data_IF_416078756067
#
_entry.id   IF_416078756067
#
_cell.length_a   1.000
_cell.length_b   1.000
_cell.length_c   1.000
_cell.angle_alpha   90.00
_cell.angle_beta   90.00
_cell.angle_gamma   90.00
#
_symmetry.space_group_name_H-M   'P 1'
#
loop_
_entity.id
_entity.type
_entity.pdbx_description
1 polymer ?
#
# COMPACT_ATOMS: atom_id res chain seq x y z
N UNK A 1 83.81 3.89 -0.56
CA UNK A 1 82.48 4.21 -1.15
C UNK A 1 81.92 3.29 -1.83
N UNK A 2 81.28 2.25 -1.74
CA UNK A 2 79.97 1.13 -2.44
C UNK A 2 78.88 0.88 -1.89
N UNK A 3 77.88 1.55 -2.18
CA UNK A 3 76.65 1.17 -1.36
C UNK A 3 75.48 1.99 -1.97
N UNK A 4 75.50 2.48 -2.89
CA UNK A 4 73.99 2.91 -3.44
C UNK A 4 73.94 2.75 -4.85
N UNK A 5 72.74 1.83 -5.22
CA UNK A 5 72.52 1.46 -6.41
C UNK A 5 71.23 0.11 -6.56
N UNK A 6 71.49 -0.94 -5.24
CA UNK A 6 70.33 -1.50 -5.47
C UNK A 6 68.60 -1.04 -4.57
N UNK A 7 69.10 -0.56 -3.89
CA UNK A 7 67.78 0.69 -2.97
C UNK A 7 66.99 0.90 -4.49
N UNK A 8 67.40 1.60 -5.18
CA UNK A 8 66.57 2.32 -6.40
C UNK A 8 65.98 1.83 -6.99
N UNK A 9 66.66 0.40 -7.33
CA UNK A 9 65.97 -0.51 -8.29
C UNK A 9 64.56 -1.31 -8.01
N UNK A 10 64.51 -1.64 -6.53
CA UNK A 10 63.50 -2.04 -6.10
C UNK A 10 62.22 -1.34 -6.04
N UNK A 11 62.81 0.15 -5.74
CA UNK A 11 62.10 1.30 -5.56
C UNK A 11 61.33 1.44 -6.52
N UNK A 12 61.78 1.08 -8.30
CA UNK A 12 61.42 1.84 -9.78
C UNK A 12 60.91 0.23 -9.43
N UNK A 13 61.06 -0.70 -9.45
CA UNK A 13 60.70 -1.58 -9.61
C UNK A 13 58.65 -1.88 -8.98
N UNK A 14 59.06 -1.39 -7.66
CA UNK A 14 57.35 -1.00 -7.16
C UNK A 14 56.41 -0.24 -7.58
N UNK A 15 57.25 1.11 -7.97
CA UNK A 15 56.49 1.98 -8.65
C UNK A 15 55.98 1.67 -10.18
N UNK A 16 57.16 0.70 -10.80
CA UNK A 16 56.17 -0.31 -11.99
C UNK A 16 55.47 -0.61 -11.94
N UNK A 17 55.21 -1.77 -10.69
CA UNK A 17 53.96 -2.15 -10.52
C UNK A 17 53.18 -1.79 -10.08
N UNK A 18 53.20 -0.71 -9.12
CA UNK A 18 51.78 -0.02 -8.26
C UNK A 18 51.27 0.65 -9.59
N UNK A 19 51.81 1.18 -10.56
CA UNK A 19 51.34 1.75 -11.87
C UNK A 19 50.84 1.20 -12.70
N UNK A 20 51.11 -0.31 -12.71
CA UNK A 20 50.66 -1.40 -13.74
C UNK A 20 49.57 -1.86 -12.59
N UNK A 21 49.28 -1.62 -11.84
CA UNK A 21 47.95 -2.59 -10.94
C UNK A 21 46.95 -0.96 -11.12
N UNK A 22 47.28 0.20 -10.46
CA UNK A 22 46.63 1.52 -11.00
C UNK A 22 46.07 1.69 -12.32
N UNK A 23 46.87 1.63 -12.97
CA UNK A 23 45.94 1.24 -14.67
C UNK A 23 44.72 0.21 -14.96
N UNK A 24 45.48 -0.85 -14.55
CA UNK A 24 44.07 -2.23 -14.48
C UNK A 24 43.09 -2.03 -13.80
N UNK A 25 43.05 -1.17 -12.48
CA UNK A 25 41.88 -0.69 -11.38
C UNK A 25 41.48 0.47 -12.37
N UNK A 26 42.19 0.97 -13.07
CA UNK A 26 41.14 2.61 -13.72
C UNK A 26 40.55 1.99 -15.35
N UNK A 27 41.33 1.02 -15.85
CA UNK A 27 40.40 0.27 -17.04
C UNK A 27 39.38 -0.49 -16.29
N UNK A 28 39.29 -1.21 -15.01
CA UNK A 28 38.35 -1.48 -14.93
C UNK A 28 37.09 -0.98 -14.25
N UNK A 29 37.72 -0.15 -14.02
CA UNK A 29 36.07 1.34 -13.09
C UNK A 29 35.78 1.92 -14.60
N UNK A 30 36.56 2.00 -15.46
CA UNK A 30 35.72 2.01 -17.00
C UNK A 30 35.15 1.47 -17.58
N UNK A 31 35.14 -0.02 -17.75
CA UNK A 31 33.98 -0.88 -17.55
C UNK A 31 32.96 -1.31 -16.87
N UNK A 32 33.32 -0.81 -15.74
CA UNK A 32 32.23 -0.30 -14.97
C UNK A 32 31.43 0.20 -14.96
N UNK A 33 31.44 1.29 -15.29
CA UNK A 33 31.04 2.77 -15.55
C UNK A 33 30.52 2.43 -17.20
N UNK A 34 31.48 2.26 -18.59
CA UNK A 34 30.54 2.07 -19.36
C UNK A 34 29.18 0.71 -19.45
N UNK A 35 29.37 0.14 -18.68
CA UNK A 35 28.12 -0.79 -18.09
C UNK A 35 27.01 -0.49 -17.44
N UNK A 36 27.46 0.97 -16.51
CA UNK A 36 26.36 1.34 -15.66
C UNK A 36 25.41 2.18 -16.53
N UNK A 37 26.16 2.77 -17.37
CA UNK A 37 25.98 4.13 -18.48
C UNK A 37 24.78 3.03 -19.50
N UNK A 38 25.29 1.65 -19.85
CA UNK A 38 24.90 1.16 -20.57
C UNK A 38 23.24 0.40 -20.68
N UNK A 39 23.45 0.21 -18.83
CA UNK A 39 22.17 -0.65 -18.31
C UNK A 39 21.23 0.72 -17.93
N UNK A 40 22.25 1.96 -17.52
CA UNK A 40 21.01 3.08 -17.67
C UNK A 40 20.43 3.37 -18.77
N UNK A 41 21.09 3.64 -19.31
CA UNK A 41 20.28 3.93 -21.18
C UNK A 41 19.30 2.90 -21.72
N UNK A 42 19.53 1.50 -21.28
CA UNK A 42 18.59 0.38 -21.88
C UNK A 42 17.46 0.91 -20.98
N UNK A 43 17.43 1.13 -19.71
CA UNK A 43 16.20 1.00 -18.63
C UNK A 43 15.29 2.57 -18.92
N UNK A 44 16.17 3.91 -19.77
CA UNK A 44 15.69 4.83 -20.17
C UNK A 44 14.66 4.79 -21.37
N UNK A 45 15.43 4.00 -22.16
CA UNK A 45 15.06 3.83 -23.92
C UNK A 45 13.86 3.01 -23.54
N UNK A 46 13.99 1.90 -22.52
CA UNK A 46 12.59 0.99 -22.40
C UNK A 46 11.88 1.45 -22.06
N UNK A 47 11.86 2.95 -20.74
CA UNK A 47 10.87 4.00 -20.26
C UNK A 47 10.46 4.89 -21.72
N UNK A 48 11.22 5.23 -21.92
CA UNK A 48 10.99 6.13 -23.18
C UNK A 48 10.07 5.73 -24.47
N UNK A 49 10.28 4.75 -24.28
CA UNK A 49 9.19 3.34 -25.94
C UNK A 49 8.52 3.14 -24.94
N UNK A 50 8.16 2.89 -23.99
CA UNK A 50 6.65 2.56 -23.42
C UNK A 50 5.82 3.56 -23.36
N UNK A 51 6.32 4.87 -22.98
CA UNK A 51 5.90 6.17 -23.01
C UNK A 51 5.44 6.69 -24.53
N UNK A 52 6.39 6.99 -25.38
CA UNK A 52 6.04 7.27 -26.41
C UNK A 52 4.86 5.70 -27.12
N UNK A 53 4.99 4.70 -26.98
CA UNK A 53 3.64 3.88 -27.53
C UNK A 53 2.67 4.43 -26.64
N UNK A 54 2.59 4.39 -25.27
CA UNK A 54 1.15 4.76 -24.24
C UNK A 54 0.87 6.36 -25.26
N UNK A 55 1.73 7.21 -25.64
CA UNK A 55 1.23 8.55 -26.58
C UNK A 55 0.88 8.50 -27.69
N UNK A 56 1.46 7.33 -28.68
CA UNK A 56 0.87 6.72 -29.89
C UNK A 56 0.06 6.58 -30.12
N UNK A 57 -0.59 5.12 -29.11
CA UNK A 57 -1.63 4.27 -29.17
C UNK A 57 -2.67 5.62 -28.60
N UNK A 58 -2.70 6.08 -27.88
CA UNK A 58 -3.48 7.89 -27.13
C UNK A 58 -3.97 8.47 -28.58
N UNK A 59 -2.71 9.31 -29.37
CA UNK A 59 -2.69 9.85 -30.35
C UNK A 59 -3.71 8.74 -31.61
N UNK A 60 -3.48 7.61 -31.84
CA UNK A 60 -4.16 6.70 -33.07
C UNK A 60 -5.56 6.44 -32.36
N UNK A 61 -5.59 6.01 -31.65
CA UNK A 61 -7.22 5.86 -30.74
C UNK A 61 -7.87 6.86 -30.83
N UNK A 62 -7.60 8.27 -30.63
CA UNK A 62 -8.07 9.78 -30.36
C UNK A 62 -8.30 10.17 -31.80
N UNK A 63 -7.37 9.93 -32.73
CA UNK A 63 -7.93 10.20 -33.96
C UNK A 63 -8.83 8.90 -34.79
N UNK A 64 -8.51 7.78 -34.19
CA UNK A 64 -9.88 7.12 -35.52
C UNK A 64 -11.20 7.16 -34.51
N UNK A 65 -11.13 7.59 -33.70
CA UNK A 65 -11.96 8.09 -32.40
C UNK A 65 -12.97 9.38 -33.11
N UNK A 66 -11.89 10.29 -33.07
CA UNK A 66 -12.60 11.43 -34.20
C UNK A 66 -13.39 11.30 -35.18
N UNK A 67 -12.46 10.23 -36.41
CA UNK A 67 -13.03 10.03 -37.47
C UNK A 67 -14.28 9.09 -37.49
N UNK A 68 -14.86 8.42 -36.35
CA UNK A 68 -15.40 7.83 -36.08
C UNK A 68 -15.78 6.31 -36.47
N UNK A 69 -14.26 5.92 -37.13
CA UNK A 69 -14.11 4.86 -37.62
C UNK A 69 -14.39 3.74 -37.34
N UNK A 70 -14.05 3.50 -35.72
CA UNK A 70 -13.63 2.06 -35.02
C UNK A 70 -14.77 1.07 -34.61
N UNK A 71 -14.76 0.10 -36.09
CA UNK A 71 -15.66 -1.05 -35.78
C UNK A 71 -15.15 -1.70 -34.25
N UNK A 72 -15.99 -2.90 -34.06
CA UNK A 72 -15.45 -3.51 -32.48
C UNK A 72 -14.07 -4.41 -32.84
N UNK A 73 -13.85 -4.47 -34.47
CA UNK A 73 -12.69 -5.42 -34.58
C UNK A 73 -11.67 -4.42 -34.56
N UNK A 74 -11.86 -3.29 -35.05
CA UNK A 74 -10.41 -2.39 -35.30
C UNK A 74 -10.33 -1.82 -33.95
N UNK A 75 -11.23 -2.09 -32.77
CA UNK A 75 -10.95 -1.57 -31.35
C UNK A 75 -10.12 -2.44 -30.39
N UNK A 76 -10.26 -3.94 -30.93
CA UNK A 76 -9.41 -5.09 -30.10
C UNK A 76 -8.26 -5.15 -31.20
N UNK A 77 -7.74 -4.99 -31.86
CA UNK A 77 -6.80 -4.72 -32.93
C UNK A 77 -5.76 -3.73 -32.54
N UNK A 78 -6.35 -2.43 -32.08
CA UNK A 78 -5.43 -0.85 -31.42
C UNK A 78 -5.46 -1.64 -30.00
N UNK A 79 -5.92 -2.01 -29.12
CA UNK A 79 -5.96 -2.03 -28.15
C UNK A 79 -5.08 -3.32 -27.44
N UNK A 80 -5.01 -4.72 -28.93
CA UNK A 80 -4.11 -5.56 -28.37
C UNK A 80 -2.39 -4.77 -28.54
N UNK A 81 -2.48 -4.41 -29.60
CA UNK A 81 -1.13 -3.51 -30.15
C UNK A 81 -0.71 -2.27 -29.53
N UNK A 82 -1.57 -1.36 -28.95
CA UNK A 82 -1.19 -0.36 -28.06
C UNK A 82 -0.67 -0.35 -26.87
N UNK A 83 -1.42 -1.36 -25.98
CA UNK A 83 -1.55 -1.40 -24.93
C UNK A 83 -1.11 -2.87 -24.66
N UNK A 84 -1.78 -4.12 -25.22
CA UNK A 84 -1.00 -5.22 -24.28
C UNK A 84 0.42 -5.68 -24.52
N UNK A 85 0.58 -5.59 -25.94
CA UNK A 85 1.75 -5.76 -26.72
C UNK A 85 3.15 -5.44 -26.18
N UNK A 86 2.88 -3.70 -26.22
CA UNK A 86 4.25 -3.69 -25.17
C UNK A 86 4.21 -3.94 -23.57
N UNK A 87 3.22 -3.71 -23.14
CA UNK A 87 2.83 -3.87 -21.62
C UNK A 87 3.69 -5.47 -21.17
N UNK A 88 3.16 -6.60 -22.24
CA UNK A 88 4.02 -8.01 -22.20
C UNK A 88 4.99 -7.61 -22.99
N UNK A 89 5.60 -7.18 -23.75
CA UNK A 89 7.16 -6.79 -23.54
C UNK A 89 8.07 -6.04 -22.94
N UNK A 90 7.58 -5.24 -22.10
CA UNK A 90 8.17 -5.03 -20.56
C UNK A 90 8.40 -5.67 -19.61
N UNK A 91 7.36 -6.47 -19.36
CA UNK A 91 7.38 -7.59 -18.27
C UNK A 91 8.43 -8.89 -18.85
N UNK A 92 8.51 -9.08 -20.24
CA UNK A 92 9.86 -10.33 -21.01
C UNK A 92 10.85 -9.50 -20.62
N UNK A 93 11.05 -8.11 -21.00
CA UNK A 93 12.35 -7.44 -20.54
C UNK A 93 13.34 -7.54 -19.20
N UNK A 94 11.88 -7.39 -18.25
CA UNK A 94 11.93 -7.70 -16.76
C UNK A 94 12.32 -8.99 -16.44
N UNK A 95 11.85 -10.10 -17.39
CA UNK A 95 12.51 -11.36 -16.91
C UNK A 95 11.04 -12.08 -16.20
N UNK A 96 10.21 -11.46 -16.44
CA UNK A 96 8.87 -12.06 -15.16
C UNK A 96 8.15 -12.69 -16.80
N UNK A 97 8.50 -13.56 -17.37
CA UNK A 97 7.78 -14.39 -18.41
C UNK A 97 6.22 -14.89 -18.24
N UNK A 98 5.82 -15.03 -16.80
CA UNK A 98 4.77 -15.58 -16.03
C UNK A 98 4.17 -14.27 -16.14
N UNK A 99 4.35 -13.88 -15.04
CA UNK A 99 3.29 -12.13 -15.27
C UNK A 99 3.28 -11.69 -16.59
N UNK A 100 4.27 -11.94 -18.05
CA UNK A 100 3.90 -11.81 -19.35
C UNK A 100 2.75 -12.39 -19.83
N UNK A 101 2.87 -13.88 -19.60
CA UNK A 101 1.83 -15.09 -20.43
C UNK A 101 0.22 -14.39 -19.17
N UNK A 102 0.44 -15.04 -17.83
CA UNK A 102 -0.70 -14.60 -17.04
C UNK A 102 -1.71 -12.93 -17.43
N UNK A 103 -0.79 -12.10 -17.83
CA UNK A 103 -1.29 -10.88 -18.33
C UNK A 103 -1.63 -10.96 -19.70
N UNK A 104 -0.93 -11.52 -20.40
CA UNK A 104 -1.75 -11.90 -22.24
C UNK A 104 -2.72 -12.55 -21.97
N UNK A 105 -3.25 -13.68 -21.10
CA UNK A 105 -4.48 -14.34 -21.12
C UNK A 105 -5.80 -13.92 -20.25
N UNK A 106 -4.99 -12.55 -19.44
CA UNK A 106 -5.99 -11.89 -18.66
C UNK A 106 -6.86 -10.64 -19.72
N UNK A 107 -5.67 -10.22 -20.98
CA UNK A 107 -5.78 -9.23 -21.84
C UNK A 107 -6.79 -9.75 -22.98
N UNK A 108 -6.77 -11.34 -22.83
CA UNK A 108 -7.83 -11.88 -24.15
C UNK A 108 -8.71 -12.45 -24.04
N UNK A 109 -9.16 -11.94 -22.28
CA UNK A 109 -10.22 -12.24 -21.99
C UNK A 109 -11.38 -11.26 -22.75
N UNK A 110 -12.49 -12.34 -22.98
CA UNK A 110 -13.65 -11.29 -23.63
C UNK A 110 -14.23 -10.24 -22.79
N UNK A 111 -14.49 -10.47 -20.78
CA UNK A 111 -14.74 -9.16 -20.27
C UNK A 111 -14.09 -8.83 -20.06
N UNK A 112 -12.17 -8.86 -19.84
CA UNK A 112 -11.27 -7.74 -20.20
C UNK A 112 -11.60 -7.04 -21.44
N UNK A 113 -11.77 -7.50 -22.52
CA UNK A 113 -11.73 -6.72 -23.70
C UNK A 113 -13.08 -5.68 -23.52
N UNK A 114 -14.62 -6.41 -23.36
CA UNK A 114 -15.51 -5.46 -23.14
C UNK A 114 -15.00 -4.38 -21.96
N UNK A 115 -14.77 -4.34 -21.09
CA UNK A 115 -14.05 -3.57 -20.02
C UNK A 115 -13.23 -2.39 -20.10
N UNK A 116 -12.22 -3.29 -21.12
CA UNK A 116 -11.63 -2.05 -22.00
C UNK A 116 -11.77 -1.04 -22.80
N UNK A 117 -13.15 -1.46 -23.41
CA UNK A 117 -13.85 -0.89 -24.75
C UNK A 117 -14.81 0.17 -23.97
N UNK A 118 -15.33 -0.35 -22.70
CA UNK A 118 -16.20 0.75 -22.10
C UNK A 118 -15.78 1.69 -21.27
N UNK A 119 -14.17 1.58 -20.58
CA UNK A 119 -13.17 2.50 -19.98
C UNK A 119 -13.03 3.15 -21.32
N UNK A 120 -12.24 3.25 -22.35
CA UNK A 120 -12.21 4.02 -23.91
C UNK A 120 -12.82 4.87 -24.08
N UNK A 121 -14.34 4.40 -24.15
CA UNK A 121 -15.61 4.71 -24.67
C UNK A 121 -15.89 5.91 -23.77
N UNK A 122 -15.33 5.57 -21.97
CA UNK A 122 -15.91 7.18 -21.52
C UNK A 122 -15.38 7.40 -21.58
N UNK A 123 -13.37 7.77 -21.28
CA UNK A 123 -12.59 9.09 -21.45
C UNK A 123 -12.66 9.38 -22.83
N UNK A 124 -13.33 8.99 -24.26
CA UNK A 124 -13.75 9.90 -24.99
C UNK A 124 -14.81 10.53 -25.36
N UNK A 125 -15.72 10.16 -23.82
CA UNK A 125 -17.21 11.25 -23.89
C UNK A 125 -16.39 11.98 -22.97
N UNK A 126 -15.63 11.54 -21.83
CA UNK A 126 -15.33 12.69 -20.97
C UNK A 126 -14.27 13.97 -21.71
N UNK A 127 -13.48 13.68 -22.62
CA UNK A 127 -12.61 14.34 -23.20
C UNK A 127 -13.18 15.18 -24.21
N UNK A 128 -14.39 14.90 -25.02
CA UNK A 128 -15.31 15.49 -25.84
C UNK A 128 -16.48 16.40 -24.52
N UNK A 129 -16.54 16.29 -23.26
CA UNK A 129 -17.31 17.52 -22.49
C UNK A 129 -18.30 16.37 -22.32
N UNK A 130 -18.64 15.28 -22.70
CA UNK A 130 -20.05 14.41 -22.51
C UNK A 130 -19.78 13.75 -20.74
N UNK A 131 -20.01 14.44 -20.09
CA UNK A 131 -19.70 13.76 -18.58
C UNK A 131 -21.05 12.54 -18.97
N UNK A 132 -22.33 13.03 -19.20
CA UNK A 132 -23.20 11.88 -19.28
C UNK A 132 -23.37 10.39 -19.56
N UNK A 133 -22.60 10.93 -21.15
CA UNK A 133 -22.40 9.40 -21.73
C UNK A 133 -20.96 8.77 -21.54
N UNK A 134 -20.03 9.69 -20.91
CA UNK A 134 -18.76 9.41 -20.20
C UNK A 134 -19.26 8.09 -18.89
N UNK A 135 -20.06 9.04 -18.12
CA UNK A 135 -20.28 7.86 -16.51
C UNK A 135 -21.43 6.79 -17.22
N UNK A 136 -22.35 6.73 -18.62
CA UNK A 136 -22.92 5.21 -18.44
C UNK A 136 -22.04 4.29 -18.95
N UNK A 137 -20.60 5.02 -20.09
CA UNK A 137 -19.93 3.96 -20.43
C UNK A 137 -18.55 2.82 -19.19
N UNK A 138 -18.70 4.57 -18.39
CA UNK A 138 -18.30 3.90 -16.85
C UNK A 138 -18.53 2.81 -16.31
N UNK A 139 -19.89 3.26 -15.54
CA UNK A 139 -20.73 2.21 -15.25
C UNK A 139 -21.42 0.59 -15.84
N UNK A 140 -20.99 0.79 -17.10
CA UNK A 140 -21.18 -0.27 -18.17
C UNK A 140 -19.40 -1.12 -18.13
N UNK A 141 -18.56 -0.35 -18.12
CA UNK A 141 -17.34 -1.07 -17.54
C UNK A 141 -17.32 -1.76 -16.20
N UNK A 142 -17.82 -1.16 -14.94
CA UNK A 142 -17.61 -1.41 -13.74
C UNK A 142 -18.80 -2.60 -13.52
N UNK A 143 -19.86 -2.74 -14.30
CA UNK A 143 -20.58 -4.12 -14.67
C UNK A 143 -19.84 -5.15 -14.84
N UNK A 144 -18.72 -5.32 -15.54
CA UNK A 144 -18.17 -6.55 -16.29
C UNK A 144 -17.46 -7.26 -15.20
N UNK A 145 -17.91 -8.52 -15.01
CA UNK A 145 -16.95 -9.27 -14.05
C UNK A 145 -15.84 -9.68 -14.42
N UNK A 146 -14.67 -9.32 -13.28
CA UNK A 146 -13.51 -9.73 -13.42
C UNK A 146 -12.92 -8.55 -14.17
N UNK A 147 -13.26 -7.48 -14.55
CA UNK A 147 -12.34 -6.11 -15.58
C UNK A 147 -12.50 -5.43 -14.10
N UNK A 148 -13.41 -4.45 -13.72
CA UNK A 148 -13.28 -4.06 -12.14
C UNK A 148 -14.16 -4.65 -11.08
N UNK A 149 -14.01 -4.11 -10.19
CA UNK A 149 -14.77 -4.83 -8.79
C UNK A 149 -16.40 -4.45 -9.07
N UNK A 150 -16.76 -5.74 -8.62
CA UNK A 150 -18.53 -5.52 -8.86
C UNK A 150 -19.34 -4.93 -7.96
N UNK A 151 -20.09 -3.77 -8.14
CA UNK A 151 -20.58 -2.57 -7.51
C UNK A 151 -19.93 -1.28 -7.19
N UNK A 152 -18.57 -1.08 -8.55
CA UNK A 152 -19.09 0.78 -8.19
C UNK A 152 -20.35 0.92 -9.30
N UNK A 153 -20.33 2.32 -9.01
CA UNK A 153 -21.91 2.78 -9.61
C UNK A 153 -21.50 4.21 -9.60
N UNK A 154 -21.26 4.80 -10.75
CA UNK A 154 -21.00 6.58 -10.32
C UNK A 154 -22.39 7.05 -11.33
N UNK A 155 -22.60 8.04 -10.18
CA UNK A 155 -23.99 8.71 -10.88
C UNK A 155 -23.34 10.27 -10.77
N UNK A 156 -23.98 11.32 -11.67
CA UNK A 156 -23.67 12.70 -11.53
C UNK A 156 -24.71 13.22 -10.86
N UNK A 157 -24.58 13.88 -9.65
CA UNK A 157 -25.40 14.69 -8.39
C UNK A 157 -25.65 15.84 -9.00
N UNK A 158 -24.47 16.93 -9.85
CA UNK A 158 -24.54 18.16 -10.18
C UNK A 158 -23.52 19.20 -11.02
N UNK A 159 -23.78 19.69 -11.76
CA UNK A 159 -22.85 20.49 -12.66
C UNK A 159 -23.10 21.69 -12.75
N UNK A 160 -21.85 22.46 -12.78
CA UNK A 160 -22.06 24.14 -12.92
C UNK A 160 -20.80 24.29 -12.26
N UNK A 161 -20.72 25.29 -11.75
CA UNK A 161 -19.12 25.87 -11.29
C UNK A 161 -18.72 24.55 -10.18
N UNK A 162 -17.17 24.94 -10.07
CA UNK A 162 -16.51 23.74 -8.80
C UNK A 162 -16.33 24.42 -7.84
N UNK A 163 -16.95 24.62 -6.35
CA UNK A 163 -16.47 25.78 -5.76
C UNK A 163 -14.97 25.82 -4.62
N UNK A 164 -14.26 24.93 -5.37
CA UNK A 164 -12.98 24.95 -5.29
C UNK A 164 -12.00 25.56 -5.94
N UNK A 165 -12.36 25.69 -7.20
CA UNK A 165 -11.80 25.75 -7.94
C UNK A 165 -12.15 27.47 -9.03
N UNK A 166 -13.39 27.73 -9.13
CA UNK A 166 -14.40 28.63 -9.78
C UNK A 166 -14.12 28.00 -11.00
N UNK A 167 -14.04 26.71 -11.59
CA UNK A 167 -14.32 26.32 -12.84
C UNK A 167 -14.97 25.42 -13.33
N UNK A 168 -15.99 25.32 -14.62
CA UNK A 168 -16.67 24.24 -15.21
C UNK A 168 -16.60 22.80 -14.42
N UNK A 169 -17.48 22.27 -13.48
CA UNK A 169 -17.07 21.49 -12.92
C UNK A 169 -17.93 20.09 -12.83
N UNK A 170 -18.03 19.12 -12.08
CA UNK A 170 -19.24 18.12 -11.83
C UNK A 170 -18.63 17.46 -10.34
N UNK A 171 -20.37 16.88 -9.93
CA UNK A 171 -20.28 16.87 -8.54
C UNK A 171 -20.63 14.70 -8.99
N UNK A 172 -19.61 13.90 -8.94
CA UNK A 172 -19.99 12.51 -9.00
C UNK A 172 -20.44 12.15 -7.82
N UNK A 173 -21.39 11.41 -7.37
CA UNK A 173 -21.31 10.78 -6.64
C UNK A 173 -20.64 8.86 -6.77
N UNK A 174 -19.81 8.39 -5.91
CA UNK A 174 -19.18 7.52 -6.35
C UNK A 174 -19.28 6.38 -5.45
N UNK A 175 -20.59 5.15 -5.86
CA UNK A 175 -20.93 4.31 -4.86
C UNK A 175 -19.84 3.12 -4.93
N UNK A 176 -19.28 2.24 -3.93
CA UNK A 176 -17.98 1.64 -3.77
C UNK A 176 -18.30 0.11 -3.64
N UNK A 177 -18.43 -0.81 -3.98
CA UNK A 177 -17.83 -2.29 -3.68
C UNK A 177 -17.47 -2.24 -1.94
N UNK A 178 -17.32 -1.17 -0.97
CA UNK A 178 -16.59 -1.51 0.01
C UNK A 178 -18.11 -0.89 0.70
N UNK A 179 -19.19 -0.02 0.40
CA UNK A 179 -20.40 0.32 1.04
C UNK A 179 -20.54 1.67 0.83
N UNK A 180 -19.73 2.46 1.23
CA UNK A 180 -19.79 3.76 1.90
C UNK A 180 -19.46 4.41 0.39
N UNK A 181 -20.66 5.31 0.19
CA UNK A 181 -20.12 6.29 -1.56
C UNK A 181 -19.76 7.34 -0.81
N UNK A 182 -18.89 7.35 -1.59
CA UNK A 182 -18.13 9.02 -1.86
C UNK A 182 -18.93 9.99 -2.88
N UNK A 183 -18.61 11.20 -2.13
CA UNK A 183 -18.90 12.19 -3.26
C UNK A 183 -18.04 13.18 -3.62
N UNK A 184 -17.54 13.19 -4.94
CA UNK A 184 -16.42 14.08 -5.00
C UNK A 184 -16.60 15.17 -6.36
N UNK A 185 -16.22 16.28 -6.28
CA UNK A 185 -16.60 17.38 -7.79
C UNK A 185 -14.87 17.54 -8.21
N UNK A 186 -15.34 17.60 -9.51
CA UNK A 186 -14.08 17.98 -10.07
C UNK A 186 -14.02 18.67 -11.15
N UNK A 187 -12.97 19.13 -11.93
CA UNK A 187 -13.17 20.24 -12.79
C UNK A 187 -13.61 19.18 -14.20
N UNK A 188 -14.42 19.66 -15.38
CA UNK A 188 -14.77 18.98 -16.27
C UNK A 188 -13.65 18.32 -17.10
N UNK A 189 -12.50 19.14 -17.54
CA UNK A 189 -10.78 18.78 -17.66
C UNK A 189 -10.20 17.55 -16.75
N UNK A 190 -10.28 17.52 -15.54
CA UNK A 190 -9.65 16.98 -14.74
C UNK A 190 -10.21 15.80 -14.70
N UNK A 191 -11.78 14.78 -15.35
CA UNK A 191 -12.41 14.17 -15.19
C UNK A 191 -11.39 12.97 -15.94
N UNK A 192 -10.82 12.97 -17.30
CA UNK A 192 -10.22 12.06 -17.98
C UNK A 192 -8.89 11.28 -17.47
N UNK A 193 -8.60 12.32 -16.59
CA UNK A 193 -7.10 12.45 -16.01
C UNK A 193 -7.52 11.32 -14.56
N UNK A 194 -8.69 11.95 -14.08
CA UNK A 194 -9.42 10.73 -12.45
C UNK A 194 -9.42 9.32 -13.07
N UNK A 195 -10.12 9.31 -14.38
CA UNK A 195 -10.88 8.00 -14.62
C UNK A 195 -9.79 7.30 -15.08
N UNK A 196 -8.31 7.82 -16.17
CA UNK A 196 -7.23 7.19 -17.05
C UNK A 196 -6.39 6.76 -15.18
N UNK A 197 -6.63 7.45 -14.14
CA UNK A 197 -5.65 7.00 -13.01
C UNK A 197 -5.77 5.58 -12.55
N UNK A 198 -7.52 5.62 -12.21
CA UNK A 198 -8.02 4.67 -11.32
C UNK A 198 -8.62 3.76 -12.31
N UNK A 199 -9.47 4.03 -13.34
CA UNK A 199 -10.19 2.80 -14.37
C UNK A 199 -9.13 2.35 -15.59
N UNK A 200 -8.09 2.38 -15.33
CA UNK A 200 -7.37 2.14 -16.85
C UNK A 200 -7.33 0.80 -16.48
N UNK A 201 -6.84 -0.17 -18.24
CA UNK A 201 -6.75 -1.05 -18.04
C UNK A 201 -5.33 -2.07 -16.78
N UNK A 202 -4.68 -1.19 -17.03
CA UNK A 202 -3.26 -0.91 -15.79
C UNK A 202 -4.18 -1.39 -14.61
N UNK A 203 -4.65 -0.63 -14.03
CA UNK A 203 -5.34 -0.56 -12.40
C UNK A 203 -6.19 -2.00 -12.67
N UNK A 204 -7.29 -2.21 -13.60
CA UNK A 204 -8.20 -3.12 -13.72
C UNK A 204 -6.77 -4.57 -13.47
N UNK A 205 -6.00 -4.26 -14.33
CA UNK A 205 -5.08 -5.75 -13.95
C UNK A 205 -4.80 -6.04 -12.58
N UNK A 206 -4.21 -5.11 -12.06
CA UNK A 206 -3.41 -4.88 -10.71
C UNK A 206 -4.67 -5.45 -9.99
N UNK A 207 -5.85 -4.33 -9.72
CA UNK A 207 -6.99 -5.51 -8.93
C UNK A 207 -7.10 -6.66 -9.26
N UNK A 208 -7.02 -7.56 -10.38
CA UNK A 208 -7.33 -8.56 -10.49
C UNK A 208 -5.96 -9.66 -10.28
N UNK A 209 -5.04 -9.00 -10.13
CA UNK A 209 -4.36 -9.89 -9.53
C UNK A 209 -3.95 -9.91 -7.66
N UNK A 210 -4.89 -8.88 -7.47
CA UNK A 210 -5.15 -8.44 -5.91
C UNK A 210 -5.75 -9.52 -6.00
N UNK A 211 -7.12 -9.90 -6.59
CA UNK A 211 -8.03 -10.72 -5.88
C UNK A 211 -7.96 -12.04 -6.49
N UNK A 212 -7.13 -12.64 -7.24
CA UNK A 212 -6.60 -13.77 -7.43
C UNK A 212 -5.82 -14.23 -5.65
N UNK A 213 -4.67 -13.54 -5.53
CA UNK A 213 -3.97 -13.58 -4.45
C UNK A 213 -4.95 -13.85 -3.13
N UNK A 214 -5.72 -12.57 -3.35
CA UNK A 214 -7.13 -13.08 -1.74
C UNK A 214 -7.95 -14.19 -1.96
N UNK A 215 -7.97 -14.18 -3.25
CA UNK A 215 -8.93 -16.17 -3.37
C UNK A 215 -7.92 -17.02 -3.04
N UNK A 216 -6.35 -17.05 -3.27
CA UNK A 216 -5.64 -17.95 -3.10
C UNK A 216 -5.26 -18.05 -1.37
N UNK A 217 -4.98 -17.19 -0.85
CA UNK A 217 -5.21 -16.99 0.65
C UNK A 217 -6.39 -17.48 1.39
N UNK A 218 -7.32 -16.93 0.47
CA UNK A 218 -8.82 -17.61 1.09
C UNK A 218 -8.98 -19.63 1.05
N UNK A 219 -8.57 -20.02 0.17
CA UNK A 219 -8.64 -20.99 -0.49
C UNK A 219 -7.77 -21.65 0.50
N UNK A 220 -6.26 -21.28 0.35
CA UNK A 220 -5.28 -22.35 1.49
C UNK A 220 -5.68 -21.70 3.27
N UNK A 221 -6.91 -21.15 3.61
CA UNK A 221 -7.32 -20.31 5.07
C UNK A 221 -8.19 -21.99 5.19
N UNK A 222 -9.13 -21.80 4.47
CA UNK A 222 -10.08 -23.21 4.06
C UNK A 222 -9.53 -24.43 4.25
N UNK A 223 -8.27 -24.70 3.65
CA UNK A 223 -7.53 -25.98 3.34
C UNK A 223 -6.90 -26.11 5.01
N UNK A 224 -6.50 -25.44 5.53
CA UNK A 224 -5.77 -25.04 6.73
C UNK A 224 -6.94 -25.43 7.87
N UNK A 225 -8.10 -24.89 7.95
CA UNK A 225 -9.30 -24.93 8.64
C UNK A 225 -9.53 -26.76 8.94
N UNK A 226 -9.68 -26.91 7.31
CA UNK A 226 -10.33 -28.09 7.52
C UNK A 226 -9.46 -29.33 7.52
N UNK A 227 -7.74 -29.12 7.33
CA UNK A 227 -7.00 -30.36 8.01
C UNK A 227 -7.30 -29.60 9.44
N UNK A 228 -7.50 -28.90 10.27
CA UNK A 228 -7.42 -28.89 11.80
C UNK A 228 -8.88 -29.26 11.78
N UNK A 229 -9.40 -29.35 11.76
CA UNK A 229 -10.96 -29.81 11.72
C UNK A 229 -11.10 -31.55 11.61
N UNK A 230 -10.09 -31.93 10.44
CA UNK A 230 -9.40 -33.33 10.43
C UNK A 230 -8.76 -33.98 11.24
N UNK A 231 -7.77 -33.13 11.51
CA UNK A 231 -6.88 -32.98 12.78
C UNK A 231 -7.38 -33.53 14.30
N UNK A 232 -8.36 -32.86 14.69
CA UNK A 232 -9.65 -32.61 15.64
C UNK A 232 -10.57 -34.06 15.72
N UNK A 233 -11.10 -34.21 14.55
CA UNK A 233 -12.19 -35.36 14.57
C UNK A 233 -11.44 -37.05 14.57
N UNK A 234 -10.04 -36.67 13.83
CA UNK A 234 -8.97 -38.18 14.06
C UNK A 234 -8.39 -38.29 14.92
N UNK A 235 -8.14 -37.26 15.87
CA UNK A 235 -7.54 -37.47 17.45
C UNK A 235 -6.13 -37.16 17.11
N UNK A 236 -5.45 -36.14 16.47
CA UNK A 236 -4.35 -36.07 16.48
C UNK A 236 -4.42 -34.33 16.74
N UNK A 237 -5.10 -33.53 16.99
CA UNK A 237 -5.10 -31.85 17.74
C UNK A 237 -5.90 -31.67 18.96
N UNK A 238 -5.12 -31.49 20.12
CA UNK A 238 -5.01 -30.67 21.47
C UNK A 238 -5.44 -32.25 22.02
N UNK A 239 -3.98 -33.29 21.91
CA UNK A 239 -4.51 -34.75 23.52
C UNK A 239 -3.55 -34.35 24.11
N UNK A 240 -3.46 -33.21 24.89
CA UNK A 240 -3.33 -33.19 26.14
C UNK A 240 -3.23 -34.17 27.21
N UNK A 241 -4.46 -33.83 27.43
CA UNK A 241 -5.51 -34.96 28.73
C UNK A 241 -5.80 -36.52 27.63
N UNK A 242 -6.37 -36.49 26.38
CA UNK A 242 -5.86 -38.13 25.53
C UNK A 242 -4.85 -38.56 25.37
N UNK A 243 -3.56 -37.48 25.86
CA UNK A 243 -2.55 -38.62 25.95
C UNK A 243 -2.11 -38.92 27.45
N UNK A 244 -2.44 -38.15 28.27
CA UNK A 244 -2.90 -38.07 29.69
C UNK A 244 -3.67 -39.55 30.32
N UNK A 245 -4.37 -39.56 29.30
CA UNK A 245 -5.97 -40.62 29.44
C UNK A 245 -5.36 -41.97 29.17
N UNK A 246 -4.43 -41.89 28.30
CA UNK A 246 -3.80 -43.06 27.27
C UNK A 246 -2.39 -43.60 28.38
N UNK A 247 -1.77 -42.64 28.74
CA UNK A 247 -0.93 -42.65 29.48
C UNK A 247 -1.44 -43.59 30.96
N UNK A 248 -2.50 -42.89 31.46
CA UNK A 248 -3.17 -43.52 32.94
C UNK A 248 -3.84 -45.07 32.59
N UNK A 249 -4.33 -44.98 31.07
CA UNK A 249 -4.70 -46.37 31.20
C UNK A 249 -4.02 -47.12 31.35
N UNK A 250 -2.70 -47.18 30.22
CA UNK A 250 -1.53 -48.47 30.52
C UNK A 250 -0.87 -48.32 31.69
N UNK A 251 -0.70 -47.29 32.42
CA UNK A 251 -0.27 -47.59 34.10
C UNK A 251 -1.04 -48.39 34.81
N UNK A 252 -2.54 -48.06 34.07
CA UNK A 252 -2.96 -49.01 35.34
C UNK A 252 -3.65 -50.95 34.70
N UNK A 253 -3.54 -50.62 33.31
CA UNK A 253 -3.82 -52.39 32.82
C UNK A 253 -2.65 -52.65 32.66
N UNK A 254 -1.15 -52.07 32.18
CA UNK A 254 0.16 -52.43 32.07
C UNK A 254 0.77 -52.89 33.14
N UNK A 255 0.51 -52.35 33.89
CA UNK A 255 1.03 -51.13 35.83
C UNK A 255 1.12 -52.65 36.73
N UNK A 256 0.05 -54.12 36.58
CA UNK A 256 0.38 -55.04 36.87
C UNK A 256 -0.17 -55.44 38.44
N UNK A 257 -0.97 -54.91 39.34
CA UNK A 257 -1.54 -55.68 40.85
C UNK A 257 -2.52 -56.31 40.69
N UNK A 258 -2.86 -57.06 40.04
CA UNK A 258 -3.80 -58.28 39.59
C UNK A 258 -3.58 -58.90 38.30
N UNK A 259 -3.16 -60.08 38.45
CA UNK A 259 -2.51 -60.79 36.93
C UNK A 259 -3.63 -61.12 36.03
N UNK A 260 -4.03 -60.61 35.48
CA UNK A 260 -5.46 -60.52 34.27
C UNK A 260 -4.90 -60.47 32.86
N UNK A 261 -4.08 -60.55 32.08
CA UNK A 261 -3.00 -60.33 31.06
C UNK A 261 -4.13 -59.70 29.95
N UNK A 262 -4.07 -58.06 30.12
CA UNK A 262 -4.39 -57.90 29.00
C UNK A 262 -3.99 -56.20 28.72
N UNK A 263 -3.08 -55.69 27.93
CA UNK A 263 -2.79 -54.92 27.66
C UNK A 263 -3.22 -54.23 27.10
N UNK A 264 -3.00 -52.74 27.47
CA UNK A 264 -4.41 -51.77 26.83
C UNK A 264 -4.00 -51.34 25.13
N UNK A 265 -2.96 -51.35 25.14
CA UNK A 265 -2.70 -51.69 23.44
C UNK A 265 -2.67 -52.57 23.15
N UNK A 266 -3.26 -53.70 23.70
CA UNK A 266 -3.66 -55.14 23.08
C UNK A 266 -4.86 -55.65 22.64
N UNK A 267 -6.05 -54.57 23.63
CA UNK A 267 -7.46 -54.38 23.57
C UNK A 267 -7.80 -53.67 21.42
N UNK A 268 -9.18 -54.18 21.04
CA UNK A 268 -9.22 -54.44 20.15
C UNK A 268 -9.60 -52.45 20.54
N UNK A 269 -9.29 -51.22 19.19
CA UNK A 269 -9.57 -50.42 19.23
C UNK A 269 -11.08 -49.92 19.29
N UNK A 270 -11.75 -50.14 19.12
CA UNK A 270 -13.01 -49.92 19.80
C UNK A 270 -13.34 -49.50 21.55
N UNK A 271 -12.66 -50.77 21.97
CA UNK A 271 -12.58 -50.90 23.71
C UNK A 271 -11.68 -49.87 24.07
N UNK A 272 -10.41 -49.69 23.21
CA UNK A 272 -9.74 -48.94 23.86
C UNK A 272 -9.96 -47.34 23.66
N UNK A 273 -10.86 -46.88 22.29
CA UNK A 273 -11.30 -45.42 22.42
C UNK A 273 -12.55 -45.21 23.26
N UNK A 274 -12.98 -46.50 23.96
CA UNK A 274 -14.00 -46.40 24.65
C UNK A 274 -13.23 -46.13 26.21
N UNK A 275 -12.47 -46.73 26.51
CA UNK A 275 -11.64 -46.40 27.67
C UNK A 275 -11.21 -45.00 27.64
N UNK A 276 -10.55 -44.72 26.56
CA UNK A 276 -10.13 -43.45 26.77
C UNK A 276 -11.37 -42.66 27.02
N UNK A 277 -12.29 -42.50 26.44
CA UNK A 277 -13.38 -41.58 26.15
C UNK A 277 -13.70 -41.53 27.74
N UNK A 278 -14.47 -42.82 28.62
CA UNK A 278 -14.26 -42.69 29.94
C UNK A 278 -13.37 -41.88 30.91
N UNK A 279 -12.06 -42.29 30.66
CA UNK A 279 -11.22 -41.76 31.42
C UNK A 279 -10.46 -40.39 30.96
N UNK A 280 -11.59 -40.05 29.86
CA UNK A 280 -11.64 -38.13 29.85
C UNK A 280 -12.76 -38.12 30.67
N UNK A 281 -13.55 -38.73 30.61
CA UNK A 281 -14.99 -37.98 31.13
C UNK A 281 -14.18 -37.70 33.10
N UNK A 282 -13.74 -38.79 33.28
CA UNK A 282 -13.55 -39.10 34.46
C UNK A 282 -12.61 -37.75 34.83
N UNK A 283 -11.15 -37.31 34.19
CA UNK A 283 -10.24 -36.44 34.21
C UNK A 283 -11.01 -35.00 33.87
N UNK A 284 -12.19 -34.93 33.62
CA UNK A 284 -13.35 -33.34 33.07
C UNK A 284 -14.35 -33.08 34.29
N UNK A 285 -14.29 -34.33 34.87
CA UNK A 285 -15.16 -34.46 35.96
C UNK A 285 -16.58 -34.74 35.82
N UNK A 286 -17.01 -35.91 36.95
CA UNK A 286 -18.55 -35.85 37.11
C UNK A 286 -18.91 -34.34 37.86
N UNK A 287 -19.52 -33.58 37.47
CA UNK A 287 -20.02 -32.76 38.58
C UNK A 287 -21.21 -33.46 39.56
N UNK A 288 -20.21 -33.54 40.95
CA UNK A 288 -21.38 -34.45 42.03
C UNK A 288 -20.37 -34.65 43.52
N UNK A 289 -19.18 -35.31 42.84
CA UNK A 289 -18.53 -36.30 43.93
C UNK A 289 -17.51 -35.56 44.10
N UNK A 290 -16.63 -35.00 44.83
CA UNK A 290 -15.50 -34.46 45.50
C UNK A 290 -15.86 -33.60 46.80
N UNK A 291 -15.88 -34.44 47.49
CA UNK A 291 -15.84 -34.03 48.92
C UNK A 291 -13.90 -34.38 49.66
N UNK A 292 -13.58 -33.13 50.03
CA UNK A 292 -12.28 -33.62 50.28
C UNK A 292 -11.07 -33.92 49.55
N UNK A 293 -10.42 -33.54 49.07
CA UNK A 293 -9.28 -33.49 48.75
C UNK A 293 -8.18 -32.31 48.62
N UNK A 294 -7.12 -32.06 49.70
CA UNK A 294 -6.59 -31.18 49.50
C UNK A 294 -5.94 -30.09 48.22
N UNK A 295 -5.46 -29.07 48.65
CA UNK A 295 -5.05 -28.21 47.44
C UNK A 295 -4.02 -28.43 47.58
N UNK A 296 -3.80 -29.09 46.36
CA UNK A 296 -2.22 -29.10 45.89
C UNK A 296 -1.61 -27.90 45.14
N UNK A 297 -0.34 -27.57 46.01
CA UNK A 297 0.13 -25.89 45.68
C UNK A 297 0.61 -25.95 44.25
N UNK A 298 -0.11 -24.39 44.00
CA UNK A 298 -0.17 -23.74 42.61
C UNK A 298 1.25 -23.87 41.96
N UNK A 299 1.62 -24.57 41.02
CA UNK A 299 2.97 -24.48 40.04
C UNK A 299 2.95 -22.95 39.55
N UNK A 300 3.74 -22.15 40.41
CA UNK A 300 4.80 -21.41 39.67
C UNK A 300 4.97 -21.12 38.49
N UNK A 301 4.33 -20.70 37.61
CA UNK A 301 4.79 -20.61 36.21
C UNK A 301 6.27 -19.83 36.18
N UNK A 302 7.13 -20.34 36.16
CA UNK A 302 9.00 -19.76 35.93
C UNK A 302 8.87 -19.31 34.56
N UNK A 303 8.54 -18.08 34.06
CA UNK A 303 9.12 -17.44 32.82
C UNK A 303 10.91 -17.86 32.86
N UNK A 304 11.13 -18.43 31.93
CA UNK A 304 12.46 -18.76 31.44
C UNK A 304 12.48 -18.13 30.13
N UNK A 305 13.81 -17.06 30.27
CA UNK A 305 14.41 -16.76 28.98
C UNK A 305 15.25 -17.45 28.29
N UNK A 306 14.36 -17.53 27.00
CA UNK A 306 14.71 -18.38 25.76
C UNK A 306 16.31 -18.17 25.04
N UNK A 307 16.79 -17.13 25.63
CA UNK A 307 18.45 -16.57 25.24
C UNK A 307 19.56 -17.35 25.73
N UNK A 308 19.20 -17.53 27.28
CA UNK A 308 20.22 -17.92 28.01
C UNK A 308 19.40 -19.03 29.35
N UNK A 309 18.64 -19.80 29.62
CA UNK A 309 18.29 -20.76 29.90
C UNK A 309 18.59 -20.58 31.57
N UNK A 310 18.34 -19.22 32.22
CA UNK A 310 17.83 -19.24 33.80
C UNK A 310 16.29 -18.30 33.92
N UNK A 311 16.09 -18.33 35.25
CA UNK A 311 14.90 -18.17 35.96
C UNK A 311 14.75 -16.49 36.06
N UNK A 312 13.67 -15.98 36.11
CA UNK A 312 13.70 -14.78 36.32
C UNK A 312 12.82 -14.12 37.60
N UNK A 313 13.57 -13.76 38.42
CA UNK A 313 12.83 -13.39 39.52
C UNK A 313 12.21 -12.20 39.26
N UNK A 314 10.38 -12.70 40.05
CA UNK A 314 9.57 -11.50 40.12
C UNK A 314 9.34 -10.84 40.98
N UNK A 315 9.76 -9.35 41.00
CA UNK A 315 10.02 -8.31 42.06
C UNK A 315 8.41 -8.16 42.57
N UNK A 316 8.29 -7.85 43.53
CA UNK A 316 6.62 -7.51 44.13
C UNK A 316 6.04 -6.30 43.89
N UNK A 317 4.81 -6.39 44.20
CA UNK A 317 3.50 -5.83 43.49
C UNK A 317 3.47 -4.17 44.36
N UNK A 318 3.45 -3.07 43.37
CA UNK A 318 3.41 -2.00 44.59
C UNK A 318 1.14 -2.22 45.12
N UNK A 319 1.06 -1.15 46.41
CA UNK A 319 -0.15 -1.37 46.75
C UNK A 319 -0.99 0.05 46.80
N UNK A 320 -2.29 -0.14 46.36
CA UNK A 320 -3.43 0.91 46.25
C UNK A 320 -3.46 2.08 47.23
N UNK A 321 -3.61 3.19 46.87
CA UNK A 321 -4.76 4.40 47.59
C UNK A 321 -4.11 5.57 46.61
N UNK A 322 -5.40 6.65 46.78
CA UNK A 322 -6.38 6.49 47.67
C UNK A 322 -7.55 7.43 46.69
N UNK A 323 -8.57 7.62 47.20
CA UNK A 323 -9.70 8.81 46.70
C UNK A 323 -10.14 10.04 47.78
N UNK A 324 -9.88 11.25 47.54
CA UNK A 324 -10.99 11.98 48.13
C UNK A 324 -10.92 13.06 46.84
N UNK A 325 -12.25 13.31 46.21
CA UNK A 325 -13.52 13.77 46.69
C UNK A 325 -14.43 14.29 45.26
N UNK A 326 -15.30 15.11 45.44
CA UNK A 326 -15.93 16.20 44.53
C UNK A 326 -16.93 17.29 45.10
N UNK A 327 -16.77 18.17 43.58
CA UNK A 327 -17.75 19.10 43.33
C UNK A 327 -17.40 20.88 44.39
N UNK A 328 -17.97 22.18 43.97
CA UNK A 328 -18.26 22.54 42.24
C UNK A 328 -18.01 23.64 41.73
N UNK A 329 -18.71 23.70 40.25
CA UNK A 329 -18.45 25.05 39.80
C UNK A 329 -17.00 25.23 39.15
N UNK A 330 -16.42 26.20 37.79
CA UNK A 330 -17.54 26.40 37.09
C UNK A 330 -17.01 27.19 36.26
N UNK A 331 -17.25 27.76 34.70
CA UNK A 331 -17.42 28.39 33.47
C UNK A 331 -16.74 27.98 32.59
N UNK A 332 -17.03 27.69 31.42
CA UNK A 332 -16.44 27.93 29.63
C UNK A 332 -14.86 27.95 29.75
N UNK A 333 -14.34 27.27 28.84
CA UNK A 333 -13.34 27.41 27.61
C UNK A 333 -13.43 26.34 26.56
N UNK A 334 -13.57 26.61 25.49
CA UNK A 334 -13.26 25.17 24.63
C UNK A 334 -12.26 25.05 24.16
N UNK A 335 -12.57 23.28 24.31
CA UNK A 335 -10.75 22.29 23.83
C UNK A 335 -10.56 22.17 22.85
N UNK A 336 -9.65 22.22 21.62
CA UNK A 336 -9.45 22.16 20.86
C UNK A 336 -9.45 20.39 20.65
N UNK A 337 -9.96 19.91 19.71
CA UNK A 337 -9.58 18.04 19.24
C UNK A 337 -8.11 17.88 18.84
N UNK A 338 -7.49 16.71 18.82
CA UNK A 338 -6.39 16.56 18.88
C UNK A 338 -6.77 15.51 17.42
N UNK A 339 -6.39 15.82 16.32
CA UNK A 339 -6.02 15.04 15.12
C UNK A 339 -5.41 14.37 15.05
N UNK A 340 -5.68 12.63 15.69
CA UNK A 340 -5.16 11.36 15.71
C UNK A 340 -5.43 11.29 14.08
N UNK A 341 -4.32 11.16 13.53
CA UNK A 341 -4.44 10.31 12.36
C UNK A 341 -4.63 9.53 12.10
N UNK A 342 -5.91 8.38 11.68
CA UNK A 342 -6.70 7.20 11.79
C UNK A 342 -6.13 7.01 9.83
N UNK A 343 -5.57 5.50 10.32
CA UNK A 343 -5.44 4.57 9.19
C UNK A 343 -6.12 4.17 8.72
N UNK A 344 -6.59 4.72 7.30
CA UNK A 344 -7.83 4.26 6.70
C UNK A 344 -7.96 2.83 6.23
N UNK A 345 -8.56 2.17 6.59
CA UNK A 345 -8.55 0.54 6.66
C UNK A 345 -8.78 -0.18 5.62
N UNK A 346 -8.51 -0.63 4.37
CA UNK A 346 -8.86 -1.28 3.27
C UNK A 346 -8.55 -0.57 2.35
N UNK A 347 -7.83 0.50 1.36
CA UNK A 347 -7.33 1.30 0.55
C UNK A 347 -5.67 0.37 0.43
N UNK A 348 -5.10 -0.01 -1.12
CA UNK A 348 -4.20 -0.76 -1.05
C UNK A 348 -3.14 0.43 -1.08
N UNK A 349 -1.88 0.13 -0.47
CA UNK A 349 -1.27 0.88 -0.95
C UNK A 349 -0.74 1.87 -2.00
N UNK A 350 -0.63 1.61 -3.21
CA UNK A 350 -0.54 2.02 -4.23
C UNK A 350 -1.55 3.10 -4.85
N UNK A 351 -2.65 3.57 -3.83
CA UNK A 351 -4.06 4.45 -4.11
C UNK A 351 -3.51 5.40 -3.08
N UNK A 352 -2.31 5.35 -1.97
CA UNK A 352 -2.03 6.36 -1.13
C UNK A 352 -0.38 6.91 -1.83
N UNK A 353 0.20 6.63 -3.11
CA UNK A 353 1.21 6.73 -3.51
C UNK A 353 1.92 8.11 -4.68
N UNK A 354 -0.07 8.61 -5.06
CA UNK A 354 0.44 9.36 -6.24
C UNK A 354 0.64 10.43 -5.45
N UNK A 355 0.10 11.01 -4.47
CA UNK A 355 0.55 11.92 -3.45
C UNK A 355 2.39 12.15 -2.84
N UNK A 356 2.78 10.90 -2.29
CA UNK A 356 3.97 10.48 -2.04
C UNK A 356 4.96 10.88 -2.99
N UNK A 357 4.62 9.98 -4.12
CA UNK A 357 5.44 9.98 -5.25
C UNK A 357 5.48 11.57 -6.12
N UNK A 358 4.69 12.62 -5.97
CA UNK A 358 4.99 13.75 -6.17
C UNK A 358 5.78 14.42 -5.29
N UNK A 359 5.60 14.37 -4.02
CA UNK A 359 6.43 14.83 -2.74
C UNK A 359 7.99 14.48 -2.86
N UNK A 360 8.10 13.02 -3.18
CA UNK A 360 9.62 12.78 -3.98
C UNK A 360 10.24 13.14 -4.78
N UNK A 361 9.11 13.52 -6.32
CA UNK A 361 9.61 13.85 -7.40
C UNK A 361 10.25 15.70 -6.89
N UNK A 362 9.40 16.25 -6.04
CA UNK A 362 9.29 17.60 -5.67
C UNK A 362 10.45 17.68 -4.90
N UNK A 363 11.13 16.71 -3.85
CA UNK A 363 12.17 16.81 -3.21
C UNK A 363 13.42 16.60 -3.50
N UNK A 364 13.36 15.51 -4.73
CA UNK A 364 14.47 15.59 -5.96
C UNK A 364 14.50 16.72 -6.75
N UNK A 365 13.89 17.03 -7.00
CA UNK A 365 13.93 19.13 -7.69
C UNK A 365 14.47 20.20 -7.08
N UNK A 366 13.87 19.88 -5.39
CA UNK A 366 14.55 20.83 -4.17
C UNK A 366 16.11 21.04 -3.48
N UNK A 367 16.78 19.72 -4.51
CA UNK A 367 18.04 19.47 -4.12
C UNK A 367 19.51 20.38 -4.84
N UNK A 368 19.28 21.00 -6.03
CA UNK A 368 20.20 21.92 -6.52
C UNK A 368 19.83 23.09 -7.00
N UNK A 369 18.85 23.75 -5.94
CA UNK A 369 18.72 25.41 -6.03
C UNK A 369 19.26 26.01 -4.56
N UNK A 370 20.44 26.87 -4.80
CA UNK A 370 21.15 27.54 -4.04
C UNK A 370 20.17 28.16 -3.00
N UNK A 371 19.62 28.70 -1.73
CA UNK A 371 19.68 28.95 -0.96
C UNK A 371 17.88 29.14 -0.41
N UNK A 372 17.24 28.35 -0.19
CA UNK A 372 16.18 28.83 1.33
C UNK A 372 16.18 27.01 2.03
N UNK A 373 16.69 27.16 2.79
CA UNK A 373 16.23 25.29 3.82
C UNK A 373 15.14 25.02 4.25
N UNK A 374 14.61 23.95 3.40
CA UNK A 374 12.91 23.38 3.88
C UNK A 374 13.40 22.90 5.40
N UNK A 375 12.63 23.65 6.29
CA UNK A 375 12.53 23.21 7.55
C UNK A 375 11.02 23.01 7.61
N UNK A 376 10.26 21.53 8.21
CA UNK A 376 8.68 21.41 8.74
C UNK A 376 8.40 22.54 9.42
N UNK A 377 6.85 22.96 8.85
CA UNK A 377 6.33 23.98 9.73
C UNK A 377 6.25 23.93 10.58
N UNK A 378 6.79 25.13 11.65
CA UNK A 378 6.69 25.58 12.67
C UNK A 378 6.09 27.25 12.55
N UNK A 379 6.01 27.52 14.04
CA UNK A 379 5.26 28.63 13.65
C UNK A 379 6.57 29.94 13.76
N UNK A 380 7.53 29.56 13.93
CA UNK A 380 9.08 30.23 13.88
C UNK A 380 8.99 30.29 12.46
N UNK A 381 9.03 29.40 12.00
CA UNK A 381 9.20 29.64 9.75
C UNK A 381 8.20 29.72 9.57
N UNK A 382 6.94 30.02 9.62
CA UNK A 382 5.40 31.11 8.93
C UNK A 382 6.09 32.60 9.54
N UNK A 383 6.60 33.20 10.45
CA UNK A 383 6.92 34.46 10.68
C UNK A 383 8.33 35.16 10.38
N UNK A 384 9.00 34.23 9.90
CA UNK A 384 10.53 34.18 9.13
C UNK A 384 9.62 34.48 7.53
N UNK A 385 9.11 33.46 7.20
CA UNK A 385 8.79 33.69 5.67
C UNK A 385 7.88 34.96 5.42
N UNK A 386 6.91 35.93 6.69
CA UNK A 386 5.87 36.89 6.47
C UNK A 386 7.39 38.30 6.41
N UNK A 387 8.03 38.13 7.57
CA UNK A 387 9.88 38.99 7.33
C UNK A 387 10.40 38.81 5.82
N UNK A 388 10.43 37.67 5.10
CA UNK A 388 10.91 37.93 3.66
C UNK A 388 10.13 38.02 2.92
N UNK A 389 8.72 38.00 3.36
CA UNK A 389 8.10 38.60 2.13
C UNK A 389 7.50 39.67 2.53
N UNK A 390 7.89 40.64 3.30
CA UNK A 390 7.79 42.48 2.98
C UNK A 390 9.09 42.47 2.30
N UNK A 391 10.23 42.33 3.23
CA UNK A 391 11.70 42.48 2.50
C UNK A 391 11.56 42.27 0.97
N UNK A 392 10.71 41.33 0.51
CA UNK A 392 10.56 40.89 -0.83
C UNK A 392 9.47 42.14 -1.72
N UNK A 393 8.71 42.64 -1.12
CA UNK A 393 7.99 43.53 -1.61
C UNK A 393 8.51 44.80 -1.81
N UNK A 394 9.30 45.25 -0.61
CA UNK A 394 9.83 46.52 0.03
C UNK A 394 11.20 46.32 -1.61
N UNK A 395 11.77 45.17 -1.84
CA UNK A 395 12.84 45.13 -3.23
C UNK A 395 11.43 45.13 -4.82
N UNK A 396 10.66 45.18 -4.30
CA UNK A 396 10.11 45.79 -5.76
C UNK A 396 9.70 43.87 -6.39
N UNK A 397 9.65 42.82 -5.75
CA UNK A 397 8.91 41.66 -5.94
C UNK A 397 7.87 41.92 -6.20
N UNK A 398 7.10 40.85 -7.65
CA UNK A 398 5.86 41.10 -7.89
C UNK A 398 4.58 40.05 -6.82
N UNK A 399 3.36 40.94 -6.35
CA UNK A 399 2.92 40.48 -5.49
C UNK A 399 2.47 38.76 -5.83
N UNK A 400 2.34 38.57 -7.27
CA UNK A 400 2.44 37.27 -7.35
C UNK A 400 3.44 36.08 -6.87
N UNK A 401 4.54 36.62 -7.20
CA UNK A 401 6.22 35.42 -6.29
C UNK A 401 6.10 35.50 -5.25
N UNK A 402 5.55 36.74 -3.84
CA UNK A 402 5.32 36.60 -2.85
C UNK A 402 4.32 36.01 -2.40
N UNK A 403 2.99 36.39 -3.12
CA UNK A 403 1.79 35.28 -2.57
C UNK A 403 2.25 33.93 -2.68
N UNK A 404 2.96 33.30 -3.55
CA UNK A 404 3.06 31.77 -4.07
C UNK A 404 4.03 31.68 -3.23
N UNK A 405 4.52 32.63 -2.83
CA UNK A 405 5.99 32.13 -1.80
C UNK A 405 4.98 32.08 -0.04
N UNK A 406 4.47 32.26 0.16
CA UNK A 406 3.81 32.63 1.37
C UNK A 406 2.69 31.34 1.87
N UNK A 407 2.04 31.23 0.25
CA UNK A 407 1.47 30.15 0.10
C UNK A 407 2.07 28.44 0.48
N UNK A 408 3.33 28.40 -0.44
CA UNK A 408 4.04 27.39 -0.36
C UNK A 408 4.88 27.17 1.54
N UNK A 409 5.04 28.72 1.98
CA UNK A 409 5.76 28.52 3.50
C UNK A 409 3.97 27.74 4.35
N UNK A 410 2.93 27.82 3.85
CA UNK A 410 1.68 27.29 4.89
C UNK A 410 1.23 28.80 5.94
N UNK A 411 1.64 30.15 5.44
CA UNK A 411 1.14 30.65 5.82
C UNK A 411 -0.39 31.20 5.41
N UNK A 412 -1.34 31.08 6.20
CA UNK A 412 -2.77 31.70 5.72
C UNK A 412 -3.10 32.96 5.39
N UNK A 413 -3.66 33.01 4.10
CA UNK A 413 -4.02 34.47 3.67
C UNK A 413 -4.50 35.62 4.60
N UNK A 414 -5.17 35.34 5.51
CA UNK A 414 -5.63 36.82 6.72
C UNK A 414 -4.13 36.98 7.60
N UNK A 415 -3.32 36.15 7.27
CA UNK A 415 -1.65 36.54 7.78
C UNK A 415 -0.87 37.59 6.79
N UNK A 416 -1.14 37.59 5.68
CA UNK A 416 -0.23 38.12 4.51
C UNK A 416 -0.28 39.09 4.43
N UNK A 417 0.74 40.39 4.13
CA UNK A 417 0.26 41.35 4.34
C UNK A 417 -0.25 42.14 3.19
N UNK A 418 -0.82 43.35 4.04
CA UNK A 418 -1.48 44.29 3.28
C UNK A 418 -1.89 44.25 1.97
N UNK A 419 -0.99 44.77 1.15
CA UNK A 419 -1.10 45.24 -0.40
C UNK A 419 -1.48 43.70 -0.97
N UNK A 420 -0.84 42.39 -0.52
CA UNK A 420 -1.20 41.18 -1.56
C UNK A 420 -2.82 41.25 -1.02
N UNK A 421 -3.43 41.25 0.17
CA UNK A 421 -4.66 40.97 0.40
C UNK A 421 -5.15 41.87 -0.37
N UNK A 422 -5.14 43.10 -0.61
CA UNK A 422 -5.83 43.81 -1.34
C UNK A 422 -5.50 43.80 -3.17
N UNK A 423 -4.25 42.94 -3.31
CA UNK A 423 -4.46 43.16 -4.65
C UNK A 423 -5.40 41.72 -4.83
N UNK A 424 -5.38 40.57 -3.93
CA UNK A 424 -6.45 39.73 -4.16
C UNK A 424 -8.03 39.80 -4.58
N UNK A 425 -8.35 41.11 -3.71
CA UNK A 425 -9.48 41.16 -3.43
C UNK A 425 -9.94 41.95 -4.12
N UNK A 426 -9.15 43.23 -5.07
CA UNK A 426 -9.43 43.66 -6.31
C UNK A 426 -9.33 42.87 -7.90
N UNK A 427 -8.51 41.82 -7.86
CA UNK A 427 -8.53 40.66 -8.97
C UNK A 427 -10.24 40.30 -8.28
N UNK A 428 -10.34 39.40 -7.63
CA UNK A 428 -11.54 39.03 -6.81
C UNK A 428 -12.39 39.89 -7.62
N UNK A 429 -12.58 41.11 -7.19
CA UNK A 429 -13.78 41.76 -7.48
C UNK A 429 -13.56 42.26 -9.18
N UNK A 430 -12.44 42.13 -9.91
CA UNK A 430 -12.81 42.00 -11.09
C UNK A 430 -12.79 41.25 -12.03
N UNK A 431 -12.90 39.85 -11.17
CA UNK A 431 -13.78 38.21 -11.85
C UNK A 431 -15.20 38.60 -11.43
N UNK A 432 -15.65 39.16 -10.94
CA UNK A 432 -17.78 39.20 -10.53
C UNK A 432 -17.73 38.82 -9.49
N UNK A 433 -16.49 37.98 -8.47
CA UNK A 433 -16.57 37.30 -7.30
C UNK A 433 -16.69 38.59 -6.29
N UNK A 434 -17.76 38.16 -5.57
CA UNK A 434 -17.77 39.99 -4.89
C UNK A 434 -17.54 38.91 -2.99
N UNK A 435 -16.29 39.48 -2.56
CA UNK A 435 -16.65 38.91 -1.28
C UNK A 435 -16.68 38.46 -0.17
#
# INVERSE_FOLDING_TARGET
MLGSGLGGFMDSFQKGMQLKEARADADRRKVLADREDAEYNRALEQRNAADTLAKGFQSDFDQKVKDGILSDADFDNAYQKGFVQPRIRQMQLNGDIQGATNFQKWADDKNTQSGSRAFMNSLRLFTMGDVDGGLDWLNKGAQIPGYFGEGYNFTKVSQGTNPYTGNPGVTIKIARPDGEPITQTFDIKDIPGFVAGNFSPDSASAWAKQQEEARKQASELKVYEQKKKIDRQYGLGQTKDRAAAITSLRKRLDGGLVGDETSFDDLPRPQQEKLIEQELELQQGQPGLMGQTTPAPAEKKVLVDTAIGKPVASGPKPAPADKPEAKPSGSDTKAKPAQTSERIRGLPDHFQGVRGRVEELKRLSEADAPGVGASSPSDASQQEALAQAETALEKGASIDEVAAGLQQAGVPEWQWPTAIQENLRERQRSYGLNP
#
